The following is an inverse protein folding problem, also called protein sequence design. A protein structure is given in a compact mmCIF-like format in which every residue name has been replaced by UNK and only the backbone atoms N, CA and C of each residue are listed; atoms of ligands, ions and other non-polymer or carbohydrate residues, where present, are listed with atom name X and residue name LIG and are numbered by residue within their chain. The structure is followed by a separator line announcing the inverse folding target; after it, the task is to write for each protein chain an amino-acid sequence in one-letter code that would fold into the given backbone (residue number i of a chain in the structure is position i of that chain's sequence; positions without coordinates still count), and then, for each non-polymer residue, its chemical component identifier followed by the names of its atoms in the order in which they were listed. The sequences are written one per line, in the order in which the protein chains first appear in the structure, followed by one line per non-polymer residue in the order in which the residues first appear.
data_IF_374585432503
#
_entry.id   IF_374585432503
#
_cell.length_a   1.000
_cell.length_b   1.000
_cell.length_c   1.000
_cell.angle_alpha   90.00
_cell.angle_beta   90.00
_cell.angle_gamma   90.00
#
_symmetry.space_group_name_H-M   'P 1'
#
loop_
_entity.id
_entity.type
_entity.pdbx_description
1 polymer ?
#
# COMPACT_ATOMS: atom_id res chain seq x y z
N UNK A 1 -39.61 16.61 6.87
CA UNK A 1 -38.62 17.48 8.01
C UNK A 1 -38.20 16.56 9.55
N UNK A 2 -39.57 15.73 9.39
CA UNK A 2 -39.77 15.41 11.01
C UNK A 2 -38.94 13.57 11.18
N UNK A 3 -38.91 12.96 9.60
CA UNK A 3 -38.28 11.78 9.66
C UNK A 3 -37.09 11.54 9.82
N UNK A 4 -36.61 12.54 8.93
CA UNK A 4 -34.67 12.88 8.73
C UNK A 4 -34.13 12.75 10.38
N UNK A 5 -34.69 13.68 10.84
CA UNK A 5 -33.96 13.94 12.53
C UNK A 5 -34.35 12.94 13.12
N UNK A 6 -35.12 12.09 12.52
CA UNK A 6 -35.14 11.07 14.04
C UNK A 6 -34.59 9.52 13.64
N UNK A 7 -33.86 9.43 12.49
CA UNK A 7 -33.17 8.34 11.83
C UNK A 7 -31.74 8.60 11.94
N UNK A 8 -31.36 10.20 12.39
CA UNK A 8 -29.90 10.67 12.35
C UNK A 8 -29.92 10.11 14.31
N UNK A 9 -30.58 10.78 15.12
CA UNK A 9 -30.89 10.36 16.44
C UNK A 9 -31.33 8.61 17.10
N UNK A 10 -31.28 7.97 15.96
CA UNK A 10 -31.21 6.38 15.76
C UNK A 10 -30.00 6.14 16.20
N UNK A 11 -29.25 6.05 14.69
CA UNK A 11 -28.11 5.89 14.94
C UNK A 11 -27.00 6.45 15.84
N UNK A 12 -27.38 7.92 16.22
CA UNK A 12 -26.64 8.31 17.02
C UNK A 12 -26.99 7.76 18.88
N UNK A 13 -27.91 6.92 19.05
CA UNK A 13 -28.22 6.05 20.51
C UNK A 13 -27.93 5.01 20.35
N UNK A 14 -27.26 3.76 19.17
CA UNK A 14 -26.67 2.92 19.45
C UNK A 14 -25.41 2.72 19.30
N UNK A 15 -24.66 4.03 18.76
CA UNK A 15 -23.12 4.35 19.08
C UNK A 15 -23.07 5.24 20.10
N UNK A 16 -23.82 5.34 21.11
CA UNK A 16 -23.54 6.04 22.80
C UNK A 16 -23.76 4.88 23.55
N UNK A 17 -24.14 3.83 23.38
CA UNK A 17 -24.64 2.43 24.34
C UNK A 17 -23.10 1.68 24.20
N UNK A 18 -21.94 1.57 23.59
CA UNK A 18 -20.76 0.83 22.98
C UNK A 18 -20.00 1.99 23.05
N UNK A 19 -20.05 3.20 23.69
CA UNK A 19 -18.55 3.82 23.49
C UNK A 19 -18.43 3.97 25.98
N UNK A 20 -18.68 3.52 26.33
CA UNK A 20 -18.61 3.85 27.87
C UNK A 20 -17.35 2.83 28.35
N UNK A 21 -16.82 1.95 27.45
CA UNK A 21 -15.92 0.77 28.31
C UNK A 21 -14.76 0.44 26.73
N UNK A 22 -15.12 0.37 25.70
CA UNK A 22 -14.26 -0.18 24.70
C UNK A 22 -13.00 0.98 24.01
N UNK A 23 -11.79 0.19 24.89
CA UNK A 23 -10.69 0.78 23.71
C UNK A 23 -10.62 0.02 22.22
N UNK A 24 -10.49 0.74 21.35
CA UNK A 24 -10.04 0.23 20.19
C UNK A 24 -9.09 -1.17 20.25
N UNK A 25 -9.60 -2.08 19.61
CA UNK A 25 -8.49 -2.81 19.61
C UNK A 25 -7.58 -2.70 18.05
N UNK A 26 -6.44 -2.51 18.11
CA UNK A 26 -5.37 -2.57 16.88
C UNK A 26 -5.82 -4.04 16.26
N UNK A 27 -5.77 -3.98 14.90
CA UNK A 27 -6.06 -5.20 13.93
C UNK A 27 -5.24 -6.42 14.78
N UNK A 28 -5.18 -7.65 14.45
CA UNK A 28 -3.97 -8.61 14.68
C UNK A 28 -3.30 -8.41 13.92
N UNK A 29 -2.10 -8.14 15.04
CA UNK A 29 -0.67 -7.99 13.71
C UNK A 29 -0.10 -9.19 13.20
N UNK A 30 -0.66 -10.27 13.76
CA UNK A 30 -0.28 -12.07 13.62
C UNK A 30 -1.51 -12.74 12.46
N UNK A 31 -2.49 -11.93 12.32
CA UNK A 31 -3.74 -12.71 10.96
C UNK A 31 -2.63 -13.20 9.91
N UNK A 32 -3.19 -14.58 9.69
CA UNK A 32 -2.39 -15.43 8.87
C UNK A 32 -3.44 -15.03 7.35
N UNK A 33 -4.58 -14.46 7.40
CA UNK A 33 -5.72 -13.86 6.31
C UNK A 33 -5.04 -12.59 5.58
N UNK A 34 -4.35 -11.84 6.25
CA UNK A 34 -3.97 -10.36 5.91
C UNK A 34 -4.74 -9.49 6.89
N UNK A 35 -4.70 -7.93 6.53
CA UNK A 35 -5.14 -6.95 7.22
C UNK A 35 -6.21 -6.50 6.30
N UNK A 36 -7.63 -6.30 7.40
CA UNK A 36 -8.66 -5.63 6.86
C UNK A 36 -7.81 -4.74 5.86
N UNK A 37 -9.16 -4.10 4.78
CA UNK A 37 -8.52 -2.63 4.72
C UNK A 37 -9.54 -2.00 3.62
N UNK A 38 -9.10 -1.08 3.54
CA UNK A 38 -10.46 0.09 2.95
C UNK A 38 -9.66 0.47 1.50
N UNK A 39 -9.83 1.00 0.61
CA UNK A 39 -8.60 1.18 -0.38
C UNK A 39 -9.11 1.66 -1.85
N UNK A 40 -8.54 2.25 -2.85
CA UNK A 40 -9.04 2.49 -4.44
C UNK A 40 -8.59 1.33 -5.25
N UNK A 41 -9.34 1.52 -6.81
CA UNK A 41 -8.27 1.29 -7.88
C UNK A 41 -8.14 2.58 -8.15
N UNK A 42 -6.32 2.62 -8.55
CA UNK A 42 -6.01 3.86 -8.86
C UNK A 42 -6.03 3.95 -10.90
N UNK A 43 -7.28 4.98 -11.16
CA UNK A 43 -7.38 5.38 -12.30
C UNK A 43 -7.21 7.05 -12.83
N UNK A 44 -6.46 7.30 -13.46
CA UNK A 44 -6.93 8.42 -14.28
C UNK A 44 -8.37 8.80 -14.59
N UNK A 45 -8.55 9.92 -15.19
CA UNK A 45 -10.19 10.26 -15.73
C UNK A 45 -9.94 11.28 -16.51
N UNK A 46 -10.31 11.00 -17.91
CA UNK A 46 -10.83 11.96 -18.73
C UNK A 46 -11.55 13.19 -18.66
N UNK A 47 -11.09 14.32 -18.29
CA UNK A 47 -12.24 15.59 -18.24
C UNK A 47 -12.00 16.38 -19.36
N UNK A 48 -13.17 16.56 -19.81
CA UNK A 48 -13.14 17.24 -21.25
C UNK A 48 -12.53 18.73 -20.93
N UNK A 49 -12.16 19.52 -21.60
CA UNK A 49 -11.28 20.90 -21.78
C UNK A 49 -12.98 22.11 -20.77
N UNK A 50 -12.41 22.92 -20.60
CA UNK A 50 -13.56 23.66 -19.77
C UNK A 50 -14.08 24.51 -21.30
N UNK A 51 -15.43 25.05 -21.27
CA UNK A 51 -16.06 24.87 -19.97
C UNK A 51 -16.99 23.33 -20.17
N UNK A 52 -16.82 22.27 -20.74
CA UNK A 52 -17.40 20.43 -20.14
C UNK A 52 -17.57 20.48 -18.83
N UNK A 53 -18.09 20.09 -18.45
CA UNK A 53 -17.88 19.30 -16.90
C UNK A 53 -18.01 17.77 -16.87
N UNK A 54 -16.27 17.52 -16.54
CA UNK A 54 -15.70 16.13 -16.76
C UNK A 54 -16.49 14.96 -15.33
N UNK A 55 -17.19 14.06 -15.88
CA UNK A 55 -17.53 13.09 -14.79
C UNK A 55 -16.56 11.85 -14.65
N UNK A 56 -16.12 11.58 -13.14
CA UNK A 56 -15.39 10.66 -12.52
C UNK A 56 -15.86 9.95 -11.64
N UNK A 57 -16.05 8.34 -11.82
CA UNK A 57 -16.69 7.40 -11.38
C UNK A 57 -15.48 6.54 -10.37
N UNK A 58 -15.25 6.41 -8.83
CA UNK A 58 -14.46 6.04 -8.17
C UNK A 58 -14.87 4.87 -7.43
N UNK A 59 -14.95 4.06 -7.80
CA UNK A 59 -14.98 2.73 -6.81
C UNK A 59 -14.27 2.42 -5.86
N UNK A 60 -15.16 2.68 -4.98
CA UNK A 60 -14.02 2.15 -3.21
C UNK A 60 -14.26 0.69 -2.78
N UNK A 61 -13.24 0.20 -2.30
CA UNK A 61 -13.16 -1.29 -2.03
C UNK A 61 -12.82 -1.73 -0.86
N UNK A 62 -13.43 -2.84 0.07
CA UNK A 62 -13.10 -3.25 1.85
C UNK A 62 -12.99 -4.62 0.79
N UNK A 63 -11.85 -4.97 2.20
CA UNK A 63 -11.31 -6.65 2.56
C UNK A 63 -11.72 -6.58 4.21
N UNK A 64 -12.46 -7.42 4.24
CA UNK A 64 -12.44 -8.65 5.23
C UNK A 64 -11.98 -9.87 5.72
N UNK A 65 -11.45 -10.24 6.67
CA UNK A 65 -11.12 -11.52 6.95
C UNK A 65 -11.85 -12.08 7.70
N UNK A 66 -12.59 -11.37 8.31
CA UNK A 66 -14.27 -12.26 9.29
C UNK A 66 -15.25 -11.76 8.95
N UNK A 67 -16.31 -12.06 9.75
CA UNK A 67 -17.71 -11.57 8.86
C UNK A 67 -17.21 -10.18 9.87
N UNK A 68 -18.48 -9.37 9.04
CA UNK A 68 -18.00 -7.62 9.47
C UNK A 68 -20.08 -7.01 9.83
N UNK A 69 -20.06 -6.36 10.77
CA UNK A 69 -21.69 -6.24 11.15
C UNK A 69 -21.47 -5.11 10.72
N UNK A 70 -20.84 -4.05 11.11
CA UNK A 70 -21.03 -2.89 10.99
C UNK A 70 -19.86 -2.39 10.45
N UNK A 71 -19.59 -0.98 9.09
CA UNK A 71 -18.48 -0.14 9.19
C UNK A 71 -18.97 1.10 8.78
N UNK A 72 -17.68 2.03 9.59
CA UNK A 72 -17.59 3.78 9.17
C UNK A 72 -16.32 3.92 8.71
N UNK A 73 -16.81 4.49 7.61
CA UNK A 73 -15.79 5.04 6.66
C UNK A 73 -15.61 6.47 6.32
N UNK A 74 -14.87 6.84 7.44
CA UNK A 74 -15.22 8.69 6.82
C UNK A 74 -13.73 8.98 5.59
N UNK A 75 -14.31 9.37 5.14
CA UNK A 75 -13.38 10.60 3.89
C UNK A 75 -13.14 11.65 3.65
N UNK A 76 -11.78 11.97 3.69
CA UNK A 76 -12.35 13.86 2.35
C UNK A 76 -11.38 13.73 1.45
N UNK A 77 -11.61 14.41 0.69
CA UNK A 77 -10.56 14.57 -0.39
C UNK A 77 -10.28 16.22 -1.31
N UNK A 78 -9.05 16.28 -1.80
CA UNK A 78 -8.53 17.44 -2.21
C UNK A 78 -8.42 17.47 -3.62
N UNK A 79 -8.39 18.32 -4.30
CA UNK A 79 -8.78 18.73 -5.58
C UNK A 79 -9.71 19.48 -6.57
N UNK A 80 -9.67 19.31 -7.32
CA UNK A 80 -10.66 20.28 -8.35
C UNK A 80 -12.24 19.88 -8.97
N UNK A 81 -12.53 18.23 -7.90
CA UNK A 81 -13.64 17.90 -7.89
C UNK A 81 -14.99 17.99 -6.86
N UNK A 82 -16.08 18.20 -7.50
CA UNK A 82 -17.15 17.88 -5.88
C UNK A 82 -17.87 16.55 -6.48
N UNK A 83 -18.06 16.11 -5.11
CA UNK A 83 -19.13 15.05 -5.27
C UNK A 83 -20.28 15.48 -5.53
N UNK A 84 -21.33 14.31 -6.53
CA UNK A 84 -22.31 14.51 -6.96
C UNK A 84 -23.42 13.49 -6.38
N UNK A 85 -22.82 12.41 -6.62
CA UNK A 85 -23.57 11.31 -6.11
C UNK A 85 -22.79 9.90 -5.75
N UNK A 86 -23.62 9.08 -5.42
CA UNK A 86 -23.13 7.88 -4.68
C UNK A 86 -23.67 6.85 -4.98
N UNK A 87 -23.15 5.15 -5.25
CA UNK A 87 -24.06 4.11 -5.79
C UNK A 87 -23.21 3.05 -5.04
N UNK A 88 -24.19 2.28 -4.39
CA UNK A 88 -23.98 0.91 -3.75
C UNK A 88 -24.55 -0.29 -4.90
N UNK A 89 -24.58 0.07 -5.87
CA UNK A 89 -25.05 -1.16 -6.98
C UNK A 89 -23.92 -1.79 -7.37
N UNK A 90 -24.28 -3.25 -7.29
CA UNK A 90 -22.94 -4.05 -7.25
C UNK A 90 -21.98 -4.42 -6.32
N UNK A 91 -22.08 -3.31 -5.10
CA UNK A 91 -21.40 -3.67 -3.91
C UNK A 91 -21.81 -4.72 -3.14
N UNK A 92 -20.97 -5.58 -2.35
CA UNK A 92 -21.22 -6.29 -1.17
C UNK A 92 -22.02 -6.04 -0.24
N UNK A 93 -21.80 -4.76 0.01
CA UNK A 93 -23.26 -4.51 1.03
C UNK A 93 -24.47 -4.11 0.71
N UNK A 94 -24.43 -4.41 -1.27
CA UNK A 94 -25.72 -3.91 -1.85
C UNK A 94 -26.87 -4.17 -0.77
N UNK A 95 -26.90 -5.59 -0.38
CA UNK A 95 -28.07 -5.96 0.04
C UNK A 95 -28.46 -4.84 1.67
N UNK A 96 -26.88 -4.85 2.31
CA UNK A 96 -27.69 -4.30 3.74
C UNK A 96 -28.90 -3.02 3.71
N UNK A 97 -29.62 -2.99 4.51
CA UNK A 97 -30.74 -2.40 4.91
C UNK A 97 -30.62 -0.82 5.16
N UNK A 98 -29.30 -0.73 6.44
CA UNK A 98 -29.48 0.21 7.42
C UNK A 98 -27.69 0.92 6.41
N UNK A 99 -27.91 1.52 5.37
CA UNK A 99 -26.47 1.96 4.90
C UNK A 99 -26.72 3.34 4.16
N UNK A 100 -25.78 3.81 4.24
CA UNK A 100 -25.92 5.41 4.02
C UNK A 100 -24.60 6.41 3.25
N UNK A 101 -24.21 7.18 2.29
CA UNK A 101 -23.49 7.99 2.57
C UNK A 101 -23.44 9.47 2.75
N UNK A 102 -23.42 10.25 3.63
CA UNK A 102 -23.47 11.46 4.09
C UNK A 102 -22.25 12.46 2.85
N UNK A 103 -22.68 13.21 2.44
CA UNK A 103 -22.00 13.72 2.01
C UNK A 103 -21.90 15.87 2.36
N UNK A 104 -20.49 16.44 2.70
CA UNK A 104 -20.56 17.42 2.78
C UNK A 104 -19.10 18.24 1.99
N UNK A 105 -20.10 18.42 0.81
CA UNK A 105 -18.97 18.95 -0.24
C UNK A 105 -18.52 20.42 0.31
N UNK A 106 -18.96 21.54 0.84
CA UNK A 106 -18.36 22.83 1.94
C UNK A 106 -17.01 22.27 2.21
N UNK A 107 -16.90 21.34 2.85
CA UNK A 107 -15.78 21.01 4.08
C UNK A 107 -15.03 19.38 3.35
N UNK A 108 -15.34 19.35 2.04
CA UNK A 108 -14.55 17.99 1.35
C UNK A 108 -14.70 16.97 2.11
N UNK A 109 -15.81 16.99 2.92
CA UNK A 109 -15.79 15.16 3.25
C UNK A 109 -16.63 14.55 2.82
N UNK A 110 -16.78 13.21 3.00
CA UNK A 110 -17.99 12.25 3.61
C UNK A 110 -17.88 11.30 4.06
N UNK A 111 -18.88 10.66 4.73
CA UNK A 111 -19.22 9.19 5.73
C UNK A 111 -19.48 8.12 4.73
N UNK A 112 -18.97 7.18 4.52
CA UNK A 112 -19.79 6.14 4.23
C UNK A 112 -20.32 5.08 5.56
N UNK A 113 -21.44 4.89 5.68
CA UNK A 113 -21.93 3.74 6.88
C UNK A 113 -23.02 2.56 6.75
N UNK A 114 -22.41 1.25 7.01
CA UNK A 114 -23.46 0.09 7.12
C UNK A 114 -23.27 -0.27 7.98
N UNK A 115 -25.02 -0.99 9.12
CA UNK A 115 -24.73 -1.76 9.54
C UNK A 115 -25.76 -2.50 9.07
N UNK A 116 -25.80 -4.22 9.49
CA UNK A 116 -26.72 -5.20 8.93
C UNK A 116 -27.82 -4.85 10.11
N UNK A 117 -27.44 -5.04 10.93
CA UNK A 117 -28.46 -5.05 11.84
C UNK A 117 -29.40 -6.60 12.13
N UNK A 118 -30.19 -7.08 11.77
CA UNK A 118 -31.22 -8.37 12.07
C UNK A 118 -30.56 -8.87 10.31
N UNK A 119 -29.74 -8.69 9.53
CA UNK A 119 -29.60 -8.97 8.54
C UNK A 119 -28.33 -9.66 8.43
N UNK A 120 -27.89 -11.00 7.25
CA UNK A 120 -26.88 -11.59 7.93
C UNK A 120 -25.59 -10.93 7.60
N UNK A 121 -24.01 -10.65 8.75
CA UNK A 121 -23.36 -10.09 8.52
C UNK A 121 -22.73 -9.86 7.12
N UNK A 122 -21.75 -9.03 6.76
CA UNK A 122 -21.04 -9.31 5.51
C UNK A 122 -19.85 -9.88 5.97
N UNK A 123 -19.91 -11.26 4.82
CA UNK A 123 -19.13 -11.91 4.50
C UNK A 123 -17.90 -11.52 4.45
N UNK A 124 -16.94 -12.48 4.84
CA UNK A 124 -15.20 -12.78 4.51
C UNK A 124 -15.40 -12.33 2.89
N UNK A 125 -14.41 -11.63 2.73
CA UNK A 125 -13.41 -11.36 1.28
C UNK A 125 -13.35 -9.96 1.23
N UNK A 126 -13.42 -9.73 -0.86
CA UNK A 126 -12.63 -8.68 -0.77
C UNK A 126 -13.73 -8.04 -1.75
N UNK A 127 -14.19 -6.60 -1.86
CA UNK A 127 -14.84 -6.53 -3.14
C UNK A 127 -15.60 -4.83 -3.17
N UNK A 128 -16.29 -4.34 -4.13
CA UNK A 128 -16.65 -2.73 -3.72
C UNK A 128 -17.92 -2.62 -2.45
N UNK A 129 -17.08 -1.62 -2.01
CA UNK A 129 -18.29 -0.78 -0.93
C UNK A 129 -19.30 0.17 -1.35
N UNK A 130 -19.02 0.97 -2.14
CA UNK A 130 -19.41 2.19 -3.14
C UNK A 130 -18.89 2.54 -4.15
N UNK A 131 -19.51 3.14 -4.94
CA UNK A 131 -18.91 3.91 -5.95
C UNK A 131 -19.43 5.23 -5.78
N UNK A 132 -18.51 6.26 -5.91
CA UNK A 132 -18.35 7.85 -5.63
C UNK A 132 -18.65 7.92 -6.95
N UNK A 133 -19.36 9.36 -7.12
CA UNK A 133 -19.38 10.10 -8.47
C UNK A 133 -19.54 11.65 -8.14
N UNK A 134 -18.45 12.21 -9.03
CA UNK A 134 -17.64 12.97 -9.31
C UNK A 134 -17.81 14.31 -10.00
N UNK A 135 -17.97 15.61 -10.21
CA UNK A 135 -18.09 16.39 -11.53
C UNK A 135 -16.73 16.98 -11.23
N UNK A 136 -16.27 17.98 -12.24
CA UNK A 136 -15.03 18.60 -12.35
C UNK A 136 -15.06 19.26 -13.67
N UNK A 137 -14.72 20.47 -13.48
CA UNK A 137 -14.36 21.41 -14.60
C UNK A 137 -12.83 21.43 -14.97
N UNK A 138 -11.98 21.06 -13.89
CA UNK A 138 -10.39 21.66 -13.96
C UNK A 138 -9.94 20.17 -14.10
N UNK A 139 -8.70 20.70 -14.94
CA UNK A 139 -7.58 19.01 -14.44
C UNK A 139 -7.17 19.20 -13.26
N UNK A 140 -6.11 18.43 -12.99
CA UNK A 140 -5.05 18.12 -11.80
C UNK A 140 -5.23 16.95 -11.20
N UNK A 141 -4.74 16.85 -9.77
CA UNK A 141 -5.13 15.78 -8.64
C UNK A 141 -6.34 15.93 -8.06
N UNK A 142 -7.38 14.68 -8.15
CA UNK A 142 -8.29 14.03 -7.11
C UNK A 142 -7.31 13.43 -6.01
N UNK A 143 -7.46 13.47 -4.99
CA UNK A 143 -6.73 12.82 -3.48
C UNK A 143 -7.94 12.45 -2.50
N UNK A 144 -8.49 11.46 -3.01
CA UNK A 144 -9.19 10.73 -1.53
C UNK A 144 -8.37 10.20 -0.29
N UNK A 145 -8.88 10.65 1.23
CA UNK A 145 -7.81 10.02 1.96
C UNK A 145 -8.58 9.94 3.59
N UNK A 146 -8.42 9.66 4.46
CA UNK A 146 -9.79 9.05 5.39
C UNK A 146 -8.82 10.15 6.33
N UNK A 147 -10.20 10.26 7.41
CA UNK A 147 -9.63 10.88 8.92
C UNK A 147 -9.43 9.97 9.78
N UNK A 148 -8.88 9.05 9.69
CA UNK A 148 -8.91 7.89 10.77
C UNK A 148 -7.93 8.15 12.07
N UNK A 149 -7.52 9.31 12.49
CA UNK A 149 -7.25 9.99 13.80
C UNK A 149 -7.77 11.06 14.31
N UNK A 150 -8.87 11.59 13.79
CA UNK A 150 -9.74 12.56 14.55
C UNK A 150 -10.22 12.33 15.68
N UNK A 151 -9.72 13.53 16.17
CA UNK A 151 -10.53 13.37 17.94
C UNK A 151 -11.68 13.31 18.12
N UNK A 152 -12.71 12.91 16.92
CA UNK A 152 -14.22 12.87 16.88
C UNK A 152 -14.74 10.89 16.89
N UNK A 153 -15.26 10.53 17.57
CA UNK A 153 -15.82 9.02 17.32
C UNK A 153 -16.32 9.06 15.68
N UNK A 154 -17.23 9.83 15.80
CA UNK A 154 -18.22 9.63 13.90
C UNK A 154 -17.29 9.97 13.28
N UNK A 155 -15.68 10.58 13.52
CA UNK A 155 -14.73 10.74 12.53
C UNK A 155 -14.01 9.79 12.27
N UNK A 156 -14.03 8.29 12.90
CA UNK A 156 -12.71 7.60 13.22
C UNK A 156 -13.46 6.25 11.94
N UNK A 157 -12.46 5.61 11.08
CA UNK A 157 -12.44 4.77 10.12
C UNK A 157 -13.07 3.36 11.33
N UNK A 158 -13.96 2.39 11.30
CA UNK A 158 -13.67 1.69 11.93
C UNK A 158 -14.72 -0.13 11.09
N UNK A 159 -14.44 -1.28 11.44
CA UNK A 159 -15.10 -1.92 11.22
C UNK A 159 -15.59 -2.66 12.69
N UNK A 160 -16.87 -3.53 13.04
CA UNK A 160 -17.07 -3.99 13.78
C UNK A 160 -17.78 -5.62 13.72
N UNK A 161 -17.60 -6.16 14.54
CA UNK A 161 -17.82 -7.92 14.24
C UNK A 161 -18.60 -8.22 15.57
N UNK A 162 -19.64 -9.10 14.91
CA UNK A 162 -20.30 -9.93 15.86
C UNK A 162 -20.08 -10.20 17.64
N UNK A 163 -19.34 -10.20 17.71
CA UNK A 163 -18.39 -10.09 19.34
C UNK A 163 -18.45 -8.50 20.08
N UNK A 164 -19.18 -7.65 19.13
CA UNK A 164 -19.22 -6.34 19.34
C UNK A 164 -17.64 -5.69 19.48
N UNK A 165 -16.81 -6.19 19.10
CA UNK A 165 -15.34 -5.55 18.92
C UNK A 165 -15.07 -4.73 17.84
N UNK A 166 -14.50 -3.44 17.81
CA UNK A 166 -14.86 -2.49 16.79
C UNK A 166 -12.97 -2.09 16.97
N UNK A 167 -12.49 -2.54 15.75
CA UNK A 167 -10.76 -1.62 15.13
C UNK A 167 -11.05 -1.33 13.66
N UNK A 168 -9.84 -0.51 13.82
CA UNK A 168 -9.53 -0.01 12.63
C UNK A 168 -8.97 -0.69 11.20
N UNK A 169 -9.69 -0.79 10.39
CA UNK A 169 -8.41 -1.44 9.04
C UNK A 169 -7.94 -0.58 8.30
N UNK A 170 -6.72 -1.19 8.07
CA UNK A 170 -5.77 -0.60 7.01
C UNK A 170 -6.58 0.62 5.99
N UNK A 171 -5.61 1.91 6.00
CA UNK A 171 -6.42 2.63 4.87
C UNK A 171 -5.36 2.33 3.40
N UNK A 172 -5.32 2.62 2.37
CA UNK A 172 -4.58 2.88 1.35
C UNK A 172 -5.33 4.68 0.58
N UNK A 173 -4.74 5.67 0.68
CA UNK A 173 -5.09 6.75 0.14
C UNK A 173 -5.33 6.56 -1.23
N UNK A 174 -6.29 7.17 -2.02
CA UNK A 174 -6.55 7.21 -3.31
C UNK A 174 -5.87 8.77 -4.31
N UNK A 175 -5.64 8.51 -5.29
CA UNK A 175 -4.70 9.50 -5.82
C UNK A 175 -5.22 9.43 -7.56
N UNK A 176 -5.96 10.15 -7.86
CA UNK A 176 -6.57 10.19 -9.39
C UNK A 176 -6.24 11.27 -9.99
N UNK A 177 -5.19 11.08 -11.07
CA UNK A 177 -5.22 12.25 -12.22
C UNK A 177 -6.49 12.67 -13.26
N UNK A 178 -6.66 13.84 -13.36
CA UNK A 178 -8.03 14.47 -14.17
C UNK A 178 -6.94 15.12 -15.48
N UNK A 179 -7.28 14.64 -16.49
CA UNK A 179 -5.99 14.88 -17.74
C UNK A 179 -7.23 15.20 -18.58
N UNK A 180 -7.29 16.38 -19.91
CA UNK A 180 -7.85 16.77 -20.97
C UNK A 180 -7.78 16.22 -22.30
N UNK A 181 -6.46 15.53 -22.19
CA UNK A 181 -5.80 14.72 -23.29
C UNK A 181 -5.97 13.38 -23.39
N UNK A 182 -6.22 12.12 -23.59
CA UNK A 182 -5.87 10.92 -23.83
C UNK A 182 -4.31 10.78 -24.59
N UNK A 183 -3.56 9.91 -24.14
CA UNK A 183 -2.71 9.31 -25.35
C UNK A 183 -3.66 8.69 -26.27
N UNK A 184 -3.95 8.80 -27.54
CA UNK A 184 -5.23 7.81 -28.34
C UNK A 184 -4.94 6.52 -28.10
N UNK A 185 -3.55 6.07 -27.52
CA UNK A 185 -3.16 4.64 -27.53
C UNK A 185 -3.21 4.07 -25.75
N UNK A 186 -3.59 4.91 -24.93
CA UNK A 186 -3.30 4.82 -23.09
C UNK A 186 -3.57 5.70 -22.12
N UNK A 187 -5.02 5.53 -21.76
CA UNK A 187 -5.85 6.50 -21.13
C UNK A 187 -6.12 7.01 -19.59
N UNK A 188 -4.43 7.09 -19.21
CA UNK A 188 -3.68 6.88 -17.88
C UNK A 188 -2.65 7.44 -17.38
N UNK A 189 -1.97 7.87 -18.40
CA UNK A 189 -0.59 7.64 -18.65
C UNK A 189 0.12 6.29 -18.38
N UNK A 190 0.96 6.33 -19.44
CA UNK A 190 1.94 4.59 -19.93
C UNK A 190 1.61 3.89 -18.51
N UNK A 191 1.21 2.34 -18.95
CA UNK A 191 1.45 1.27 -18.17
C UNK A 191 2.73 0.98 -18.04
N UNK A 192 3.46 0.87 -16.40
CA UNK A 192 4.58 0.43 -16.81
C UNK A 192 5.24 -0.10 -15.69
N UNK A 193 6.17 -0.32 -15.64
CA UNK A 193 6.81 -1.47 -14.05
C UNK A 193 8.36 -0.67 -13.66
N UNK A 194 8.19 -0.48 -12.88
CA UNK A 194 9.34 0.50 -12.16
C UNK A 194 9.88 -0.46 -10.50
N UNK A 195 11.02 0.35 -10.23
CA UNK A 195 11.29 -0.05 -8.95
C UNK A 195 11.90 0.63 -7.68
N UNK A 196 11.68 0.24 -6.41
CA UNK A 196 11.81 1.13 -5.56
C UNK A 196 12.49 0.27 -4.27
N UNK A 197 12.94 0.27 -3.05
CA UNK A 197 14.27 1.77 -3.11
C UNK A 197 14.88 1.57 -4.05
N UNK A 198 15.25 2.75 -4.31
CA UNK A 198 17.06 2.97 -5.33
C UNK A 198 17.95 2.42 -4.68
N UNK A 199 18.53 1.57 -4.15
CA UNK A 199 19.76 0.79 -3.50
C UNK A 199 19.54 -0.16 -2.67
N UNK A 200 21.33 -0.84 -2.52
CA UNK A 200 21.09 -2.38 -2.13
C UNK A 200 21.93 -1.70 -0.97
N UNK A 201 22.15 -2.38 0.02
CA UNK A 201 22.93 -2.33 1.39
C UNK A 201 24.16 -3.67 1.92
N UNK A 202 25.11 -2.60 1.76
CA UNK A 202 26.07 -4.27 2.36
C UNK A 202 26.77 -3.60 3.43
N UNK A 203 26.49 -4.15 4.76
CA UNK A 203 27.31 -3.95 6.20
C UNK A 203 28.41 -4.20 6.19
N UNK A 204 29.78 -3.55 6.88
CA UNK A 204 31.08 -3.50 7.22
C UNK A 204 31.14 -3.76 8.33
N UNK A 205 32.02 -4.81 8.46
CA UNK A 205 33.38 -5.19 7.81
C UNK A 205 33.53 -5.64 6.83
N UNK A 206 32.32 -7.05 6.72
CA UNK A 206 32.41 -8.09 6.06
C UNK A 206 30.79 -8.74 5.11
N UNK A 207 29.99 -7.85 5.57
CA UNK A 207 28.77 -8.76 5.01
C UNK A 207 28.01 -9.96 5.68
N UNK A 208 27.24 -10.73 5.04
CA UNK A 208 26.18 -10.32 3.84
C UNK A 208 25.09 -9.22 4.00
N UNK A 209 25.09 -8.72 2.98
CA UNK A 209 23.85 -7.19 3.03
C UNK A 209 22.37 -7.90 2.25
N UNK A 210 21.94 -6.77 2.30
CA UNK A 210 20.36 -7.31 2.03
C UNK A 210 19.81 -6.28 0.82
N UNK A 211 19.43 -7.02 -0.08
CA UNK A 211 18.64 -6.10 -0.98
C UNK A 211 16.93 -6.64 -1.75
N UNK A 212 16.36 -5.72 -1.19
CA UNK A 212 15.07 -5.92 -1.81
C UNK A 212 14.32 -5.37 -2.89
N UNK A 213 14.20 -5.64 -4.18
CA UNK A 213 13.92 -4.63 -5.49
C UNK A 213 12.29 -4.64 -5.19
N UNK A 214 11.72 -3.76 -4.85
CA UNK A 214 10.53 -3.70 -4.68
C UNK A 214 9.89 -3.25 -6.56
N UNK A 215 8.95 -4.29 -7.14
CA UNK A 215 8.72 -4.02 -8.55
C UNK A 215 7.22 -3.24 -8.30
N UNK A 216 7.31 -2.05 -8.91
CA UNK A 216 6.13 -1.15 -8.91
C UNK A 216 5.33 -1.45 -10.05
N UNK A 217 3.76 -1.57 -10.29
CA UNK A 217 2.96 -1.22 -11.44
C UNK A 217 2.24 -0.02 -11.26
N UNK A 218 2.10 0.60 -12.68
CA UNK A 218 1.13 1.45 -12.57
C UNK A 218 0.33 0.37 -13.92
N UNK A 219 -0.59 0.06 -13.87
CA UNK A 219 -1.68 -0.08 -14.52
C UNK A 219 -3.22 0.58 -14.45
N UNK A 220 -3.35 0.67 -15.78
CA UNK A 220 -4.83 2.07 -15.82
C UNK A 220 -6.38 1.45 -16.62
N UNK A 221 -5.69 -0.21 -17.11
CA UNK A 221 -6.76 -0.45 -17.26
C UNK A 221 -7.28 -1.85 -16.66
N UNK A 222 -8.16 -2.45 -16.87
CA UNK A 222 -8.48 -3.81 -16.53
C UNK A 222 -7.80 -5.08 -17.22
N UNK A 223 -6.86 -5.73 -16.72
CA UNK A 223 -5.99 -6.93 -17.44
C UNK A 223 -6.26 -8.13 -17.04
N UNK A 224 -6.59 -9.28 -17.37
CA UNK A 224 -6.67 -10.60 -17.54
C UNK A 224 -5.27 -11.65 -16.75
N UNK A 225 -3.80 -10.41 -17.09
CA UNK A 225 -3.03 -11.26 -16.78
C UNK A 225 -1.46 -10.38 -16.76
N UNK A 226 -0.80 -10.51 -15.70
CA UNK A 226 0.42 -9.64 -15.93
C UNK A 226 1.66 -11.19 -15.59
N UNK A 227 2.13 -10.89 -16.72
CA UNK A 227 3.55 -11.77 -16.69
C UNK A 227 5.04 -10.88 -17.09
N UNK A 228 5.79 -10.61 -16.34
CA UNK A 228 6.98 -9.82 -15.91
C UNK A 228 8.30 -10.80 -15.58
N UNK A 229 8.93 -11.47 -16.79
CA UNK A 229 10.07 -12.09 -16.64
C UNK A 229 11.71 -11.03 -16.50
N UNK A 230 12.33 -10.82 -15.45
CA UNK A 230 13.78 -10.25 -14.91
C UNK A 230 14.60 -10.87 -15.39
N UNK A 231 15.53 -10.37 -15.31
CA UNK A 231 17.12 -11.13 -15.29
C UNK A 231 18.15 -9.85 -14.36
N UNK A 232 18.78 -10.53 -13.55
CA UNK A 232 19.25 -9.60 -12.39
C UNK A 232 20.96 -9.91 -12.68
N UNK A 233 21.69 -8.93 -12.34
CA UNK A 233 23.10 -8.79 -12.31
C UNK A 233 23.76 -7.98 -11.33
N UNK A 234 25.23 -8.35 -11.29
CA UNK A 234 25.65 -7.65 -10.12
C UNK A 234 26.15 -8.32 -8.75
N UNK A 235 26.59 -8.33 -7.52
CA UNK A 235 27.06 -8.64 -6.90
C UNK A 235 25.83 -9.10 -5.80
N UNK A 236 24.96 -9.98 -6.21
CA UNK A 236 23.55 -10.50 -5.36
C UNK A 236 23.66 -11.85 -5.65
N UNK A 237 23.17 -12.90 -4.86
CA UNK A 237 22.30 -13.72 -5.21
C UNK A 237 20.76 -13.94 -4.80
N UNK A 238 19.84 -14.57 -5.97
CA UNK A 238 18.88 -14.03 -5.96
C UNK A 238 18.00 -15.20 -4.32
N UNK A 239 17.27 -14.36 -3.64
CA UNK A 239 16.79 -16.03 -2.23
C UNK A 239 15.59 -16.25 -2.60
N UNK A 240 14.66 -14.86 -2.67
CA UNK A 240 12.84 -15.55 -2.36
C UNK A 240 12.43 -14.27 -3.41
N UNK A 241 11.09 -14.64 -3.71
CA UNK A 241 9.54 -13.14 -3.93
C UNK A 241 8.85 -13.48 -2.78
N UNK A 242 8.04 -12.54 -2.51
CA UNK A 242 7.46 -11.96 -1.58
C UNK A 242 6.19 -11.06 -2.18
N UNK A 243 5.02 -11.20 -2.48
CA UNK A 243 3.53 -10.30 -2.13
C UNK A 243 3.35 -9.96 -1.17
N UNK A 244 3.76 -9.70 -0.18
CA UNK A 244 3.33 -8.90 1.59
C UNK A 244 3.21 -7.43 0.83
N UNK A 245 2.06 -6.63 0.91
CA UNK A 245 1.46 -5.73 0.84
C UNK A 245 1.24 -5.40 -1.02
N UNK A 246 1.57 -6.45 -1.54
CA UNK A 246 1.36 -6.70 -3.19
C UNK A 246 0.03 -6.11 -3.26
N UNK A 247 -0.57 -5.55 -4.41
CA UNK A 247 -2.01 -5.28 -5.13
C UNK A 247 -2.46 -6.81 -5.62
N UNK A 248 -1.51 -7.46 -5.79
CA UNK A 248 -1.59 -8.70 -6.21
C UNK A 248 -1.73 -9.99 -4.87
N UNK A 249 -1.46 -9.15 -3.37
CA UNK A 249 -1.57 -10.35 -2.14
C UNK A 249 -2.38 -11.51 -2.79
N UNK A 250 -3.65 -11.38 -2.92
CA UNK A 250 -4.71 -11.95 -3.15
C UNK A 250 -5.16 -12.80 -4.25
N UNK A 251 -4.29 -12.62 -5.01
CA UNK A 251 -4.24 -13.63 -6.53
C UNK A 251 -4.06 -15.36 -5.70
N UNK A 252 -4.95 -15.95 -6.33
CA UNK A 252 -5.03 -18.08 -5.80
C UNK A 252 -3.71 -18.17 -6.82
N UNK A 253 -3.90 -17.77 -7.60
CA UNK A 253 -2.59 -18.35 -8.75
C UNK A 253 -1.12 -17.49 -9.04
N UNK A 254 -0.44 -17.38 -8.43
CA UNK A 254 1.09 -16.07 -8.98
C UNK A 254 1.68 -17.04 -9.03
N UNK A 255 2.46 -16.57 -10.21
CA UNK A 255 3.94 -17.23 -10.84
C UNK A 255 5.02 -16.70 -10.01
N UNK A 256 5.37 -17.09 -9.53
CA UNK A 256 7.10 -17.55 -9.60
C UNK A 256 7.78 -18.71 -10.41
N UNK A 257 8.62 -18.51 -11.15
CA UNK A 257 9.55 -19.17 -11.40
C UNK A 257 11.12 -18.55 -11.72
N UNK A 258 12.09 -18.83 -10.84
CA UNK A 258 13.32 -18.25 -10.62
C UNK A 258 14.32 -19.35 -11.60
N UNK A 259 15.35 -19.20 -12.00
CA UNK A 259 16.16 -19.78 -12.65
C UNK A 259 17.32 -19.17 -12.48
N UNK A 260 18.15 -19.66 -11.50
CA UNK A 260 18.94 -18.98 -10.54
C UNK A 260 20.07 -19.36 -11.11
N UNK A 261 20.33 -19.77 -11.98
CA UNK A 261 21.76 -20.38 -13.26
C UNK A 261 22.10 -19.56 -14.28
N UNK A 262 20.94 -18.89 -15.29
CA UNK A 262 20.88 -18.03 -15.67
C UNK A 262 20.76 -16.34 -14.93
N UNK A 263 20.30 -16.23 -13.86
CA UNK A 263 19.73 -15.17 -13.36
C UNK A 263 18.80 -14.77 -13.79
N UNK A 264 17.79 -15.35 -13.95
CA UNK A 264 16.49 -15.04 -14.34
C UNK A 264 15.07 -15.45 -13.83
N UNK A 265 14.16 -14.53 -13.03
CA UNK A 265 13.01 -14.98 -12.56
C UNK A 265 11.74 -14.46 -13.34
N UNK A 266 10.71 -15.39 -13.87
CA UNK A 266 8.98 -15.62 -13.95
C UNK A 266 8.68 -14.68 -13.04
N UNK A 267 7.90 -13.54 -12.96
CA UNK A 267 6.96 -13.46 -12.09
C UNK A 267 5.35 -13.09 -12.55
N UNK A 268 4.51 -13.06 -12.10
CA UNK A 268 3.01 -12.97 -12.69
C UNK A 268 2.11 -13.38 -11.82
N UNK A 269 0.80 -13.23 -12.47
CA UNK A 269 -0.50 -13.28 -12.11
C UNK A 269 -1.14 -13.56 -13.10
N UNK A 270 -2.16 -14.48 -12.62
CA UNK A 270 -3.47 -14.69 -13.36
C UNK A 270 -4.61 -15.00 -12.85
N UNK A 271 -5.63 -14.14 -12.62
CA UNK A 271 -6.73 -14.64 -11.99
C UNK A 271 -7.60 -15.80 -12.30
N UNK A 272 -7.66 -16.30 -11.85
CA UNK A 272 -8.51 -17.88 -11.93
C UNK A 272 -10.21 -17.81 -11.75
N UNK A 273 -10.18 -17.54 -10.04
CA UNK A 273 -11.66 -17.27 -9.64
C UNK A 273 -11.91 -15.95 -9.37
N UNK A 274 -11.15 -14.60 -9.90
CA UNK A 274 -11.42 -13.76 -8.65
C UNK A 274 -11.63 -12.79 -10.43
N UNK A 275 -12.13 -11.34 -9.81
CA UNK A 275 -12.32 -10.84 -11.27
C UNK A 275 -10.76 -10.89 -11.76
N UNK A 276 -10.93 -10.18 -13.43
CA UNK A 276 -9.58 -9.69 -13.97
C UNK A 276 -8.72 -8.54 -12.81
N UNK A 277 -7.43 -8.58 -12.89
CA UNK A 277 -7.14 -6.94 -12.25
C UNK A 277 -7.46 -6.39 -12.85
N UNK A 278 -7.77 -5.13 -11.66
CA UNK A 278 -7.87 -4.31 -12.23
C UNK A 278 -6.81 -2.93 -11.78
N UNK A 279 -7.22 -1.95 -12.85
CA UNK A 279 -6.33 -0.74 -12.81
C UNK A 279 -5.77 -0.17 -11.24
N UNK A 280 -4.41 -0.27 -11.07
CA UNK A 280 -3.67 -0.40 -9.86
C UNK A 280 -2.73 0.49 -10.38
N UNK A 281 -2.04 1.15 -8.68
CA UNK A 281 -0.77 1.98 -8.70
C UNK A 281 -0.11 1.27 -7.41
N UNK A 282 1.01 0.78 -7.46
CA UNK A 282 1.61 -0.02 -6.24
C UNK A 282 2.40 -1.04 -6.26
N UNK A 283 2.37 -1.39 -5.42
CA UNK A 283 3.54 -2.44 -5.57
C UNK A 283 3.19 -3.59 -5.83
N UNK A 284 3.83 -5.06 -6.93
CA UNK A 284 3.22 -5.66 -7.30
C UNK A 284 4.08 -7.13 -7.07
N UNK A 285 5.62 -7.20 -6.28
CA UNK A 285 6.07 -7.86 -5.61
C UNK A 285 7.27 -7.68 -5.46
N UNK A 286 8.15 -8.34 -4.20
CA UNK A 286 9.63 -7.96 -4.05
C UNK A 286 10.58 -8.72 -4.34
N UNK A 287 11.35 -8.86 -4.85
CA UNK A 287 12.21 -9.54 -5.50
C UNK A 287 13.27 -9.32 -4.07
N UNK A 288 13.73 -10.36 -3.13
CA UNK A 288 15.13 -10.50 -1.95
C UNK A 288 16.10 -11.03 -2.69
N UNK A 289 16.89 -10.65 -2.16
CA UNK A 289 18.46 -10.63 -2.26
C UNK A 289 19.58 -10.75 -1.34
N UNK A 290 20.54 -11.92 -1.66
CA UNK A 290 21.76 -11.18 -0.63
C UNK A 290 22.63 -10.64 -1.26
N UNK A 291 23.75 -9.68 -0.69
CA UNK A 291 24.68 -8.85 -1.10
C UNK A 291 26.11 -9.70 -0.61
N UNK A 292 27.11 -9.82 -1.72
CA UNK A 292 28.08 -10.19 -1.70
C UNK A 292 28.95 -8.88 -1.70
N UNK A 293 28.82 -8.41 -2.77
CA UNK A 293 30.01 -7.37 -2.96
C UNK A 293 29.35 -5.92 -2.38
N UNK A 294 30.71 -4.84 -2.82
CA UNK A 294 30.46 -4.10 -1.64
C UNK A 294 30.57 -2.35 -2.49
N UNK A 295 30.77 -2.48 -3.74
CA UNK A 295 30.96 -1.59 -4.62
C UNK A 295 30.52 -1.34 -6.43
N UNK A 296 30.07 -2.70 -6.44
CA UNK A 296 29.16 -2.82 -7.78
C UNK A 296 27.80 -2.38 -8.01
N UNK A 297 27.62 -2.32 -9.47
CA UNK A 297 25.78 -1.84 -9.32
C UNK A 297 24.95 -3.61 -9.48
N UNK A 298 23.77 -3.42 -8.79
CA UNK A 298 22.92 -4.67 -9.01
C UNK A 298 22.00 -3.33 -9.91
N UNK A 299 21.44 -4.30 -11.07
CA UNK A 299 20.65 -4.22 -12.13
C UNK A 299 19.51 -5.01 -12.24
N UNK A 300 18.50 -4.92 -12.41
CA UNK A 300 17.43 -5.90 -12.52
C UNK A 300 16.81 -5.16 -14.08
N UNK A 301 16.74 -5.68 -15.29
CA UNK A 301 15.89 -5.09 -16.55
C UNK A 301 15.09 -6.59 -16.98
N UNK A 302 14.00 -6.23 -17.94
CA UNK A 302 13.59 -7.76 -18.25
C UNK A 302 14.42 -8.65 -19.02
N UNK A 303 13.62 -9.98 -19.53
CA UNK A 303 14.35 -11.05 -20.05
C UNK A 303 13.23 -10.78 -20.60
N UNK A 304 13.88 -12.41 -21.92
CA UNK A 304 13.25 -13.40 -22.45
C UNK A 304 12.87 -14.68 -21.81
N UNK A 305 12.03 -15.07 -21.61
CA UNK A 305 11.79 -16.71 -21.17
C UNK A 305 11.19 -17.72 -22.11
N UNK A 306 11.84 -18.78 -22.57
CA UNK A 306 11.49 -19.20 -23.72
C UNK A 306 10.42 -20.23 -22.57
N UNK A 307 9.62 -21.04 -23.20
CA UNK A 307 9.56 -20.36 -24.84
C UNK A 307 8.43 -19.52 -25.52
N UNK A 308 7.41 -19.34 -24.92
CA UNK A 308 6.63 -17.86 -25.55
C UNK A 308 6.73 -16.61 -24.55
N UNK A 309 7.48 -16.66 -23.07
CA UNK A 309 7.24 -15.74 -22.13
C UNK A 309 7.38 -14.26 -22.46
N UNK A 310 7.07 -13.29 -22.63
CA UNK A 310 7.64 -12.17 -22.61
C UNK A 310 6.85 -11.02 -21.63
N UNK A 311 7.75 -10.11 -21.28
CA UNK A 311 7.13 -9.09 -20.38
C UNK A 311 6.35 -8.20 -21.14
N UNK A 312 4.65 -8.60 -20.57
CA UNK A 312 3.52 -8.26 -20.91
C UNK A 312 2.56 -8.19 -19.90
N UNK A 313 1.70 -7.64 -20.31
CA UNK A 313 0.15 -7.32 -19.33
C UNK A 313 -0.68 -8.24 -20.88
N UNK A 314 -1.68 -8.76 -19.91
CA UNK A 314 -2.95 -9.55 -21.47
C UNK A 314 -3.95 -8.79 -20.87
N UNK A 315 -4.42 -8.01 -21.69
CA UNK A 315 -5.80 -7.57 -21.99
C UNK A 315 -6.78 -8.37 -22.14
N UNK A 316 -8.61 -7.93 -21.47
CA UNK A 316 -9.58 -8.79 -21.97
C UNK A 316 -9.62 -8.83 -23.58
N UNK A 317 -9.00 -8.41 -24.80
CA UNK A 317 -8.50 -8.52 -25.80
C UNK A 317 -7.47 -9.66 -26.16
N UNK A 318 -7.57 -10.81 -27.37
CA UNK A 318 -6.48 -11.49 -27.56
C UNK A 318 -4.92 -11.23 -27.76
N UNK A 319 -4.85 -10.25 -27.63
CA UNK A 319 -3.47 -9.73 -27.42
C UNK A 319 -3.04 -8.75 -26.50
N UNK A 320 -2.02 -9.69 -25.92
CA UNK A 320 -0.77 -8.67 -24.68
C UNK A 320 0.27 -7.45 -25.43
N UNK A 321 0.11 -6.80 -24.51
CA UNK A 321 1.10 -5.77 -24.97
C UNK A 321 2.06 -5.60 -23.98
N UNK A 322 3.21 -4.99 -23.86
CA UNK A 322 4.54 -4.77 -23.21
C UNK A 322 4.15 -3.17 -22.90
N UNK A 323 4.27 -3.12 -21.47
CA UNK A 323 3.84 -1.60 -20.66
C UNK A 323 5.35 -1.32 -20.66
N UNK A 324 5.42 0.41 -20.44
CA UNK A 324 7.11 0.60 -20.09
C UNK A 324 7.71 0.36 -19.41
N UNK A 325 8.84 0.08 -19.04
CA UNK A 325 9.80 -0.74 -18.26
C UNK A 325 10.67 0.37 -18.25
N UNK A 326 11.34 0.84 -16.73
CA UNK A 326 11.92 1.86 -16.01
C UNK A 326 13.20 0.51 -15.65
N UNK A 327 14.45 0.50 -16.03
CA UNK A 327 15.53 -0.22 -15.77
C UNK A 327 15.54 0.16 -13.78
N UNK A 328 15.62 -1.25 -13.47
CA UNK A 328 16.23 -1.18 -11.96
C UNK A 328 17.98 -1.11 -11.48
N UNK A 329 18.30 -0.11 -11.67
CA UNK A 329 19.55 0.12 -11.68
C UNK A 329 20.34 0.45 -10.05
N UNK A 330 20.46 -0.09 -9.18
CA UNK A 330 20.98 0.03 -7.79
C UNK A 330 22.42 0.28 -7.07
N UNK A 331 22.36 1.25 -7.05
CA UNK A 331 23.69 1.54 -5.95
C UNK A 331 23.96 0.66 -4.75
N UNK A 332 25.02 -0.04 -4.52
CA UNK A 332 25.22 -0.93 -3.18
C UNK A 332 25.78 0.16 -2.69
N UNK A 333 25.33 0.31 -1.46
CA UNK A 333 25.57 1.41 0.04
C UNK A 333 26.37 0.51 0.86
N UNK A 334 27.79 0.92 0.83
CA UNK A 334 28.42 0.57 2.41
C UNK A 334 27.97 1.07 3.71
N UNK A 335 27.98 0.38 4.44
CA UNK A 335 27.55 1.25 6.22
C UNK A 335 27.84 0.22 7.00
N UNK A 336 28.39 1.00 8.13
CA UNK A 336 28.30 0.40 9.37
C UNK A 336 27.18 0.05 10.06
N UNK A 337 26.82 -0.45 10.78
CA UNK A 337 25.49 -0.82 11.77
C UNK A 337 26.09 -0.03 12.84
N UNK A 338 25.56 0.61 13.45
CA UNK A 338 25.94 2.22 14.70
C UNK A 338 26.38 3.53 14.20
N UNK A 339 26.58 3.44 12.74
CA UNK A 339 26.63 5.16 12.34
C UNK A 339 25.77 5.43 12.20
N UNK A 340 24.68 6.37 12.47
CA UNK A 340 23.34 6.72 12.65
C UNK A 340 23.85 8.36 12.07
N UNK A 341 25.04 8.17 11.93
CA UNK A 341 25.32 9.54 11.65
C UNK A 341 25.53 9.86 9.99
N UNK A 342 25.76 8.30 9.19
CA UNK A 342 26.74 7.94 8.64
C UNK A 342 28.04 8.72 7.84
N UNK A 343 28.70 9.46 8.80
CA UNK A 343 29.88 9.95 8.89
C UNK A 343 31.13 9.26 8.65
N UNK A 344 30.97 7.74 8.94
CA UNK A 344 31.80 6.49 8.93
C UNK A 344 32.31 6.26 10.36
N UNK A 345 31.93 7.00 11.40
CA UNK A 345 32.63 6.48 12.54
C UNK A 345 31.61 6.51 14.05
N UNK A 346 31.42 5.44 14.26
CA UNK A 346 30.17 4.97 15.01
C UNK A 346 30.92 5.45 16.68
N UNK A 347 30.42 6.61 17.17
CA UNK A 347 31.04 7.29 18.79
C UNK A 347 29.59 8.03 18.98
N UNK A 348 29.54 8.67 20.24
CA UNK A 348 28.99 9.57 20.97
C UNK A 348 28.05 9.81 19.90
N UNK A 349 28.35 10.79 18.82
CA UNK A 349 27.44 11.39 18.35
C UNK A 349 26.03 10.57 17.56
N UNK A 350 26.90 9.30 17.54
CA UNK A 350 25.37 8.42 16.66
C UNK A 350 23.84 8.30 17.74
N UNK A 351 24.87 8.18 19.14
CA UNK A 351 23.69 7.83 20.24
C UNK A 351 23.09 9.34 20.30
N UNK A 352 23.79 10.12 20.50
CA UNK A 352 23.16 11.44 20.69
C UNK A 352 22.13 11.98 19.09
N UNK A 353 22.09 11.94 18.11
CA UNK A 353 21.63 11.58 16.83
C UNK A 353 20.24 10.83 17.31
N UNK A 354 20.05 9.57 17.48
CA UNK A 354 19.71 8.54 17.48
C UNK A 354 18.66 9.14 18.50
N UNK A 355 19.13 9.33 19.91
CA UNK A 355 18.37 10.14 20.88
C UNK A 355 17.75 11.57 20.42
N UNK A 356 17.73 12.57 19.81
CA UNK A 356 17.09 13.52 19.50
C UNK A 356 16.24 13.00 18.14
N UNK A 357 16.59 11.83 17.71
CA UNK A 357 15.65 11.56 16.65
C UNK A 357 14.17 11.05 17.07
N UNK A 358 14.24 9.89 18.75
CA UNK A 358 13.18 9.42 18.85
C UNK A 358 12.33 9.92 20.33
N UNK A 359 13.18 11.09 20.64
CA UNK A 359 12.94 12.29 22.15
C UNK A 359 12.99 13.50 21.71
N UNK A 360 13.15 14.34 21.02
CA UNK A 360 13.29 15.89 20.54
C UNK A 360 12.44 16.03 19.14
N UNK A 361 12.30 15.17 18.39
CA UNK A 361 11.72 15.63 16.97
C UNK A 361 12.87 15.53 15.70
N UNK A 362 13.77 15.11 16.27
CA UNK A 362 14.98 15.04 15.14
C UNK A 362 15.02 14.92 13.96
N UNK A 363 15.80 15.08 13.28
CA UNK A 363 15.76 14.30 11.74
C UNK A 363 15.74 12.99 11.53
N UNK A 364 14.86 12.19 11.10
CA UNK A 364 15.11 10.62 10.62
C UNK A 364 16.65 10.44 10.23
N UNK A 365 17.58 9.21 10.77
CA UNK A 365 19.01 9.21 10.29
C UNK A 365 19.12 8.77 8.90
N UNK A 366 20.06 9.18 7.51
CA UNK A 366 20.12 8.97 6.31
C UNK A 366 19.73 8.11 5.79
N UNK A 367 20.23 6.77 6.49
CA UNK A 367 19.86 5.29 6.37
C UNK A 367 19.69 4.50 7.28
N UNK A 368 18.26 4.73 7.74
CA UNK A 368 17.50 3.65 8.75
C UNK A 368 18.24 2.41 9.19
N UNK A 369 18.57 1.79 8.28
CA UNK A 369 19.34 0.46 8.49
C UNK A 369 20.55 0.62 9.50
N UNK A 370 20.77 1.63 9.25
CA UNK A 370 22.31 1.80 10.56
C UNK A 370 21.89 2.13 11.61
N UNK A 371 20.66 2.10 12.28
CA UNK A 371 20.16 2.49 13.16
C UNK A 371 19.36 1.62 13.83
N UNK A 372 18.65 0.08 13.06
CA UNK A 372 17.90 -1.06 13.61
C UNK A 372 19.33 -1.66 13.84
N UNK A 373 20.15 -2.18 15.10
CA UNK A 373 21.40 -2.03 15.35
C UNK A 373 21.37 -3.64 16.68
N UNK A 374 19.98 -3.44 17.20
CA UNK A 374 19.71 -5.02 18.41
C UNK A 374 19.12 -6.42 17.40
N UNK A 375 18.37 -5.77 15.92
CA UNK A 375 18.71 -7.36 15.31
C UNK A 375 17.85 -6.85 13.86
N UNK A 376 17.33 -7.44 13.42
CA UNK A 376 16.67 -7.50 12.23
C UNK A 376 15.43 -7.42 12.11
N UNK A 377 14.85 -6.16 13.55
CA UNK A 377 13.46 -6.24 14.00
C UNK A 377 12.45 -5.65 13.10
N UNK A 378 13.52 -4.31 12.33
CA UNK A 378 13.21 -3.35 11.87
C UNK A 378 12.44 -1.89 12.35
N UNK A 379 12.61 -2.02 13.62
CA UNK A 379 12.21 -1.30 15.09
C UNK A 379 13.84 -0.43 15.11
N UNK A 380 13.29 0.99 14.98
CA UNK A 380 14.31 2.09 15.58
C UNK A 380 13.48 2.30 16.89
N UNK A 381 14.29 1.79 18.59
CA UNK A 381 13.89 2.42 19.83
C UNK A 381 14.90 2.66 20.21
N UNK A 382 14.75 2.40 21.73
CA UNK A 382 15.23 2.89 22.95
C UNK A 382 16.35 1.92 23.46
N UNK A 383 16.07 0.90 22.53
CA UNK A 383 17.12 -0.59 22.85
C UNK A 383 18.12 -0.62 21.51
N UNK A 384 18.07 0.11 20.80
CA UNK A 384 19.53 0.35 20.08
C UNK A 384 20.15 1.48 20.18
N UNK A 385 20.04 2.21 21.01
CA UNK A 385 20.26 3.35 21.83
C UNK A 385 21.40 2.47 23.09
N UNK A 386 20.22 1.83 24.11
CA UNK A 386 21.20 1.13 24.84
C UNK A 386 22.57 0.38 24.06
N UNK A 387 21.52 -1.05 22.91
CA UNK A 387 23.30 -1.30 22.28
C UNK A 387 24.48 -1.15 21.84
N UNK A 388 24.00 0.53 21.36
CA UNK A 388 25.04 1.52 20.97
C UNK A 388 25.87 2.00 21.68
N UNK A 389 25.29 1.95 23.53
CA UNK A 389 25.96 2.26 24.53
C UNK A 389 27.04 1.35 25.20
N UNK A 390 26.23 0.11 25.17
CA UNK A 390 26.91 -1.20 25.37
C UNK A 390 28.19 -1.25 24.64
N UNK A 391 27.93 -1.31 23.48
CA UNK A 391 28.98 -1.58 22.26
C UNK A 391 30.14 -0.13 22.52
N UNK A 392 29.57 0.86 22.65
CA UNK A 392 30.92 1.86 22.81
C UNK A 392 31.68 1.74 24.16
N UNK A 393 31.21 1.41 25.16
CA UNK A 393 31.33 1.52 26.96
C UNK A 393 31.78 0.84 27.79
N UNK A 394 30.99 -0.38 27.25
CA UNK A 394 30.93 -1.86 27.90
C UNK A 394 31.18 -3.13 27.31
N UNK A 395 32.03 -2.98 26.76
CA UNK A 395 32.42 -3.86 24.96
C UNK A 395 31.61 -5.29 25.32
N UNK A 396 30.24 -4.26 24.87
CA UNK A 396 29.41 -5.36 24.34
C UNK A 396 29.57 -5.82 22.44
N UNK A 397 28.52 -6.82 22.23
CA UNK A 397 28.68 -6.99 21.35
C UNK A 397 28.66 -6.00 20.03
N UNK A 398 29.41 -6.40 18.60
CA UNK A 398 29.33 -5.31 17.42
C UNK A 398 27.63 -5.29 16.95
N UNK A 399 27.48 -4.26 16.88
CA UNK A 399 26.04 -3.90 15.92
C UNK A 399 25.97 -5.03 15.30
N UNK A 400 24.62 -5.13 14.80
CA UNK A 400 23.69 -6.07 13.81
C UNK A 400 23.52 -5.31 12.93
N UNK A 401 23.75 -6.06 11.54
CA UNK A 401 22.95 -5.52 10.28
C UNK A 401 21.72 -5.01 10.71
N UNK A 402 20.82 -3.97 10.20
CA UNK A 402 19.48 -3.92 10.22
C UNK A 402 18.60 -4.30 9.25
N UNK A 403 17.70 -4.27 8.95
CA UNK A 403 17.12 -5.04 7.97
C UNK A 403 16.14 -3.66 7.09
N UNK A 404 16.17 -3.59 5.81
CA UNK A 404 15.87 -2.62 5.40
C UNK A 404 13.90 -2.74 5.41
N UNK A 405 13.20 -3.75 5.30
CA UNK A 405 12.04 -3.72 5.00
C UNK A 405 11.20 -4.78 6.08
#
# INVERSE_FOLDING_TARGET
MKKSFLVLLLGIMILLVSLFNSTFADQDPNDPAGPDSVFFSSRGFLVPEPPEVGKVAIPVYFRNDAYVIALQIPLTWTGPATIDSTSFFGSRISYVGDKNVSIDNPNKKFLVTADVGLQPPIPEGRGMLVKLYFSTTDIGTLIIDTTANSPLPEEHLLFSTEDSVTYVPRFRRGEFPLVSEEDPNDPGGPDSVSFYPDRAYYPLPSGPGIFYAHIQVVNDDEVGAMILPFHWSGPVSFDSVTFRESVFEELEYRIVNPDTASNKVMIGGIPVSEPPIPPARGLFTTLCFTVYGKTDLVTVDTSFFPPVNHYTFVSNEPLGYAPQFVLGDFPVIEYWPGDVTFDGIRNSADVVFLFDYLFKGGLPPPHPISADMNGPDRIIDIEDIVYLIDYLYKAGPDPLPGDPW
#
